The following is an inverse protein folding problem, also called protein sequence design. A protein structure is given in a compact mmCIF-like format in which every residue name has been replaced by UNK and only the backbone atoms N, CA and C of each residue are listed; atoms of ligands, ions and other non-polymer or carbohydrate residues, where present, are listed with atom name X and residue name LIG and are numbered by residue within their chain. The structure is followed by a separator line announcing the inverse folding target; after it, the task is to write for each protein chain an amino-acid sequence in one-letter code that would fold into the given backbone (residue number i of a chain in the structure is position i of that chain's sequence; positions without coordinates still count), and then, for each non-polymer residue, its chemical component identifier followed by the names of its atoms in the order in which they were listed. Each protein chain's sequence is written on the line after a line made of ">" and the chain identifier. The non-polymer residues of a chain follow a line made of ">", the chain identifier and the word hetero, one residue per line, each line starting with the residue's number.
data_IF_963955761528
#
_entry.id   IF_963955761528
#
_cell.length_a   1.000
_cell.length_b   1.000
_cell.length_c   1.000
_cell.angle_alpha   90.00
_cell.angle_beta   90.00
_cell.angle_gamma   90.00
#
_symmetry.space_group_name_H-M   'P 1'
#
loop_
_entity.id
_entity.type
_entity.pdbx_description
1 polymer ?
#
# COMPACT_ATOMS: atom_id res chain seq x y z
N UNK A 1 -10.00 -0.52 -12.56
CA UNK A 1 -9.24 -1.52 -11.45
C UNK A 1 -9.84 -1.97 -10.57
N UNK A 2 -9.73 -3.14 -9.80
CA UNK A 2 -10.53 -4.10 -9.22
C UNK A 2 -9.23 -3.81 -8.31
N UNK A 3 -9.26 -2.59 -7.31
CA UNK A 3 -8.08 -2.26 -5.73
C UNK A 3 -8.91 -3.28 -4.87
N UNK A 4 -7.96 -4.24 -4.20
CA UNK A 4 -8.35 -4.80 -2.89
C UNK A 4 -7.83 -4.85 -2.03
N UNK A 5 -6.56 -3.86 -1.89
CA UNK A 5 -5.60 -3.66 -0.41
C UNK A 5 -5.39 -1.99 -0.84
N UNK A 6 -5.06 -1.33 0.70
CA UNK A 6 -4.55 0.01 0.61
C UNK A 6 -3.11 -0.27 1.45
N UNK A 7 -1.96 0.69 0.61
CA UNK A 7 -0.71 0.75 1.62
C UNK A 7 -1.19 2.04 2.05
N UNK A 8 -0.98 2.27 3.63
CA UNK A 8 -0.86 3.50 4.26
C UNK A 8 0.68 3.78 4.65
N UNK A 9 1.01 4.84 4.33
CA UNK A 9 2.92 5.87 4.88
C UNK A 9 2.02 6.76 5.75
N UNK A 10 3.00 6.77 7.11
CA UNK A 10 3.16 7.14 7.88
C UNK A 10 4.25 8.24 8.31
N UNK A 11 4.31 9.83 8.65
CA UNK A 11 5.67 10.22 8.89
C UNK A 11 6.40 9.78 9.93
N UNK A 12 7.40 10.37 10.16
CA UNK A 12 7.76 9.63 11.64
C UNK A 12 8.57 8.20 11.86
N UNK A 13 8.96 7.18 11.10
CA UNK A 13 9.38 6.09 11.22
C UNK A 13 10.87 5.83 11.76
N UNK A 14 11.66 7.20 11.28
CA UNK A 14 13.39 7.29 11.38
C UNK A 14 13.78 8.31 12.62
N UNK A 15 12.83 8.99 13.56
CA UNK A 15 13.22 9.71 14.15
C UNK A 15 12.40 9.30 15.91
N UNK A 16 12.51 8.29 15.64
CA UNK A 16 11.72 7.57 17.04
C UNK A 16 12.23 6.04 17.07
N UNK A 17 12.62 5.75 18.66
CA UNK A 17 13.04 4.55 19.16
C UNK A 17 11.70 3.59 18.30
N UNK A 18 12.17 2.37 18.59
CA UNK A 18 11.36 1.25 18.10
C UNK A 18 9.89 0.97 18.69
N UNK A 19 10.46 1.18 20.56
CA UNK A 19 9.01 1.59 21.04
C UNK A 19 7.97 2.85 20.78
N UNK A 20 8.46 3.54 20.64
CA UNK A 20 7.52 4.94 19.95
C UNK A 20 7.10 4.81 18.84
N UNK A 21 7.62 3.96 17.93
CA UNK A 21 7.09 3.83 16.78
C UNK A 21 6.15 2.96 16.95
N UNK A 22 6.20 1.94 17.68
CA UNK A 22 4.96 0.47 17.80
C UNK A 22 3.68 1.49 18.46
N UNK A 23 4.32 2.38 19.36
CA UNK A 23 2.83 3.22 19.68
C UNK A 23 2.34 3.95 19.27
N UNK A 24 3.11 4.57 18.26
CA UNK A 24 2.30 5.42 16.78
C UNK A 24 1.56 4.76 16.12
N UNK A 25 2.15 3.46 15.35
CA UNK A 25 1.82 2.55 14.85
C UNK A 25 0.12 1.71 15.50
N UNK A 26 0.32 1.46 16.29
CA UNK A 26 -0.57 1.07 17.05
C UNK A 26 -2.01 2.26 17.25
N UNK A 27 -1.79 3.26 17.85
CA UNK A 27 -2.29 4.55 17.79
C UNK A 27 -3.30 5.09 16.93
N UNK A 28 -2.36 5.03 15.53
CA UNK A 28 -2.71 4.93 14.27
C UNK A 28 -3.72 4.11 13.64
N UNK A 29 -3.26 2.71 13.91
CA UNK A 29 -4.36 1.38 13.36
C UNK A 29 -5.35 1.63 14.01
N UNK A 30 -5.87 2.04 15.46
CA UNK A 30 -7.21 2.13 15.89
C UNK A 30 -8.15 3.07 15.88
N UNK A 31 -6.84 4.55 15.65
CA UNK A 31 -7.86 5.48 14.71
C UNK A 31 -8.55 4.74 13.71
N UNK A 32 -7.82 4.47 12.89
CA UNK A 32 -8.49 3.63 11.57
C UNK A 32 -9.32 2.43 11.68
N UNK A 33 -8.84 1.54 12.45
CA UNK A 33 -10.19 0.97 12.81
C UNK A 33 -11.25 1.64 13.38
N UNK A 34 -11.32 2.54 13.84
CA UNK A 34 -12.59 3.33 14.68
C UNK A 34 -13.49 3.67 13.52
N UNK A 35 -12.79 4.12 12.32
CA UNK A 35 -13.53 5.12 11.39
C UNK A 35 -14.37 3.86 10.81
N UNK A 36 -13.43 2.74 10.43
CA UNK A 36 -14.31 1.49 9.69
C UNK A 36 -15.38 0.91 10.09
N UNK A 37 -14.78 0.86 11.11
CA UNK A 37 -16.10 0.43 12.41
C UNK A 37 -17.51 1.71 12.51
N UNK A 38 -17.41 2.78 12.17
CA UNK A 38 -18.18 4.18 12.26
C UNK A 38 -18.97 4.10 10.81
N UNK A 39 -18.89 3.63 9.73
CA UNK A 39 -18.53 3.83 8.54
C UNK A 39 -19.40 2.43 8.17
N UNK A 40 -19.21 1.04 9.09
CA UNK A 40 -19.95 -0.31 8.90
C UNK A 40 -18.83 -1.04 7.27
N UNK A 41 -17.77 -0.79 7.15
CA UNK A 41 -16.97 -1.25 6.16
C UNK A 41 -16.23 -2.68 6.65
N UNK A 42 -16.33 -3.23 5.61
CA UNK A 42 -15.57 -4.83 5.57
C UNK A 42 -13.87 -4.40 5.43
N UNK A 43 -13.20 -4.93 6.55
CA UNK A 43 -11.56 -4.52 6.22
C UNK A 43 -10.86 -5.29 6.72
N UNK A 44 -9.54 -5.58 7.02
CA UNK A 44 -8.42 -6.18 7.24
C UNK A 44 -7.45 -5.09 7.19
N UNK A 45 -7.00 -5.16 8.67
CA UNK A 45 -6.28 -4.03 8.56
C UNK A 45 -4.61 -4.90 9.27
N UNK A 46 -3.30 -5.21 8.61
CA UNK A 46 -2.34 -5.56 9.05
C UNK A 46 -0.82 -4.46 9.56
N UNK A 47 -0.20 -4.77 10.26
CA UNK A 47 0.91 -4.03 10.08
C UNK A 47 2.17 -4.48 10.06
N UNK A 48 3.07 -4.33 9.04
CA UNK A 48 3.95 -4.90 8.38
C UNK A 48 5.61 -4.09 7.80
N UNK A 49 6.12 -4.21 8.63
CA UNK A 49 7.49 -3.41 8.18
C UNK A 49 7.71 -2.21 8.57
N UNK A 50 7.24 -1.00 9.06
CA UNK A 50 6.80 0.10 9.00
C UNK A 50 5.64 0.44 7.96
N UNK A 51 4.43 0.03 7.42
CA UNK A 51 3.07 0.03 6.82
C UNK A 51 2.10 -0.34 7.19
N UNK A 52 1.19 0.09 7.00
CA UNK A 52 -0.25 -0.36 7.61
C UNK A 52 -0.68 -0.55 6.39
N UNK A 53 -1.43 -2.14 5.86
CA UNK A 53 -2.06 -2.38 5.04
C UNK A 53 -3.47 -2.85 5.48
N UNK A 54 -4.66 -2.35 4.35
CA UNK A 54 -5.64 -2.33 4.84
C UNK A 54 -6.29 -3.52 3.28
N UNK A 55 -7.03 -4.50 3.45
CA UNK A 55 -7.52 -5.62 3.02
C UNK A 55 -8.53 -5.41 2.51
N UNK A 56 -9.59 -4.73 1.93
CA UNK A 56 -10.85 -4.47 1.55
C UNK A 56 -11.61 -4.37 0.23
N UNK A 57 -12.24 -5.12 -0.05
CA UNK A 57 -13.44 -4.52 -1.74
C UNK A 57 -13.53 -2.91 -1.68
N UNK A 58 -13.66 -2.48 -0.26
CA UNK A 58 -14.42 -1.15 -0.70
C UNK A 58 -13.34 -0.20 -0.14
N UNK A 59 -12.15 -0.38 -0.99
CA UNK A 59 -11.06 0.30 -1.39
C UNK A 59 -11.55 2.02 -1.29
N UNK A 60 -12.72 2.94 -1.97
CA UNK A 60 -12.53 3.69 -2.08
C UNK A 60 -13.04 5.11 -0.96
N UNK A 61 -14.21 3.84 -0.25
CA UNK A 61 -14.70 4.38 0.96
C UNK A 61 -13.68 4.12 1.95
N UNK A 62 -12.61 3.51 2.37
CA UNK A 62 -11.40 3.46 2.79
C UNK A 62 -10.62 4.70 2.39
N UNK A 63 -10.38 4.65 1.19
CA UNK A 63 -9.62 5.90 0.70
C UNK A 63 -10.37 7.25 0.84
N UNK A 64 -11.66 7.22 1.02
CA UNK A 64 -12.06 8.73 1.60
C UNK A 64 -12.09 8.83 3.41
N UNK A 65 -12.26 8.02 3.98
CA UNK A 65 -11.67 7.91 5.51
C UNK A 65 -10.17 8.81 5.46
N UNK A 66 -9.47 7.37 4.92
CA UNK A 66 -7.94 7.68 5.13
C UNK A 66 -7.41 9.54 5.14
N UNK A 67 -8.03 10.06 4.42
CA UNK A 67 -7.87 11.75 4.22
C UNK A 67 -8.66 12.82 5.43
N UNK A 68 -9.01 11.89 6.10
CA UNK A 68 -9.16 12.37 7.43
C UNK A 68 -8.71 12.06 8.37
N UNK A 69 -7.78 10.84 8.89
CA UNK A 69 -7.05 10.48 9.95
C UNK A 69 -5.38 10.76 9.63
N UNK A 70 -5.65 11.81 10.89
CA UNK A 70 -4.28 12.33 11.83
C UNK A 70 -2.83 11.12 11.48
N UNK A 71 -1.85 11.81 11.46
CA UNK A 71 -0.58 10.73 11.14
C UNK A 71 -0.52 9.68 10.04
N UNK A 72 -1.63 9.78 8.84
CA UNK A 72 -1.69 9.48 7.69
C UNK A 72 -0.78 9.98 6.71
N UNK A 73 0.47 9.90 5.74
CA UNK A 73 1.06 10.70 5.19
C UNK A 73 0.77 10.87 3.91
N UNK A 74 0.50 9.78 2.92
CA UNK A 74 -0.45 9.10 2.21
C UNK A 74 -0.36 7.92 2.52
N UNK A 75 -1.36 7.26 0.93
CA UNK A 75 -1.87 6.14 1.27
C UNK A 75 -2.03 5.73 -0.54
N UNK A 76 -1.92 4.58 -0.95
CA UNK A 76 -2.07 4.10 -2.33
C UNK A 76 -3.13 2.77 -2.61
N UNK A 77 -4.34 2.88 -3.14
CA UNK A 77 -4.96 1.47 -3.66
C UNK A 77 -4.06 1.26 -4.23
N UNK A 78 -4.14 -0.18 -4.33
CA UNK A 78 -2.92 -1.39 -4.93
C UNK A 78 -4.02 -2.44 -4.77
N UNK A 79 -2.97 -3.42 -5.46
CA UNK A 79 -3.66 -4.52 -5.79
C UNK A 79 -2.21 -5.73 -5.36
N UNK A 80 -3.22 -6.79 -4.68
CA UNK A 80 -2.05 -7.80 -4.16
C UNK A 80 -2.16 -8.81 -4.88
N UNK A 81 -0.89 -9.24 -5.36
CA UNK A 81 -0.97 -10.52 -6.19
C UNK A 81 0.56 -11.08 -5.80
N UNK A 82 0.66 -12.34 -6.19
CA UNK A 82 1.54 -13.42 -5.84
C UNK A 82 2.80 -13.06 -6.45
N UNK A 83 4.35 -12.64 -5.68
CA UNK A 83 5.53 -12.22 -6.67
C UNK A 83 5.46 -12.98 -8.01
N UNK A 84 5.62 -14.10 -7.99
CA UNK A 84 5.72 -14.69 -9.75
C UNK A 84 4.83 -14.66 -10.49
N UNK A 85 3.70 -13.56 -10.12
CA UNK A 85 2.63 -13.43 -11.37
C UNK A 85 2.69 -11.80 -11.76
N UNK A 86 3.71 -10.85 -11.24
CA UNK A 86 3.97 -9.72 -11.40
C UNK A 86 3.91 -8.94 -12.69
N UNK A 87 5.32 -9.70 -13.30
CA UNK A 87 5.54 -9.20 -14.84
C UNK A 87 4.03 -9.61 -15.59
N UNK A 88 3.78 -11.07 -15.79
CA UNK A 88 2.63 -10.96 -16.38
C UNK A 88 1.20 -10.03 -16.06
N UNK A 89 0.75 -9.73 -14.70
CA UNK A 89 0.23 -9.38 -14.65
C UNK A 89 0.04 -7.78 -14.70
N UNK A 90 1.54 -7.02 -14.88
CA UNK A 90 1.63 -5.60 -15.49
C UNK A 90 1.58 -5.77 -17.08
N UNK A 91 1.91 -7.17 -17.49
CA UNK A 91 1.98 -6.95 -19.31
C UNK A 91 0.42 -6.66 -19.36
N UNK A 92 -0.44 -7.54 -18.97
CA UNK A 92 -1.40 -7.90 -19.29
C UNK A 92 -2.17 -6.10 -18.85
N UNK A 93 -2.32 -5.64 -17.62
CA UNK A 93 -2.78 -4.80 -17.06
C UNK A 93 -2.33 -3.15 -17.70
N UNK A 94 -0.80 -3.22 -18.16
CA UNK A 94 0.02 -1.57 -18.47
C UNK A 94 -1.15 -0.80 -19.08
N UNK A 95 -1.29 -1.65 -20.23
CA UNK A 95 -2.12 -0.64 -21.30
C UNK A 95 -3.59 0.06 -20.39
N UNK A 96 -4.70 -0.65 -19.87
CA UNK A 96 -5.40 0.05 -19.18
C UNK A 96 -5.13 0.96 -17.65
N UNK A 97 -3.65 0.80 -17.33
CA UNK A 97 -3.03 1.46 -16.17
C UNK A 97 -2.80 2.53 -16.92
N UNK A 98 -2.12 2.91 -17.90
CA UNK A 98 -1.18 4.00 -18.13
C UNK A 98 -2.01 5.03 -19.51
N UNK A 99 -3.02 4.45 -19.99
CA UNK A 99 -4.21 4.95 -21.05
C UNK A 99 -3.26 6.06 -21.97
N UNK A 100 -2.14 5.39 -22.23
CA UNK A 100 -1.54 5.89 -23.56
C UNK A 100 -0.86 7.06 -23.48
N UNK A 101 -0.32 7.03 -21.94
CA UNK A 101 0.66 8.43 -21.35
C UNK A 101 1.93 7.89 -20.70
N UNK A 102 2.95 8.43 -20.68
CA UNK A 102 4.31 8.15 -20.63
C UNK A 102 4.21 7.52 -18.82
N UNK A 103 5.28 6.78 -18.79
CA UNK A 103 5.48 6.03 -17.12
C UNK A 103 6.60 6.08 -16.55
N UNK A 104 7.00 5.99 -15.38
CA UNK A 104 8.05 4.99 -14.69
C UNK A 104 7.87 4.38 -13.68
N UNK A 105 8.17 2.63 -14.12
CA UNK A 105 8.21 2.17 -13.01
C UNK A 105 8.92 1.75 -11.73
N UNK A 106 8.76 2.07 -10.44
CA UNK A 106 9.44 2.76 -9.43
C UNK A 106 9.00 0.92 -8.63
N UNK A 107 10.23 0.30 -8.45
CA UNK A 107 9.79 -0.98 -7.72
C UNK A 107 10.87 -0.91 -6.34
N UNK A 108 9.96 -1.38 -5.20
CA UNK A 108 10.78 -1.28 -3.46
C UNK A 108 10.58 -2.34 -3.35
N UNK A 109 11.81 -3.38 -3.22
CA UNK A 109 11.84 -4.58 -2.42
C UNK A 109 12.08 -4.94 -1.21
N UNK A 110 11.65 -5.79 -0.65
CA UNK A 110 11.74 -6.23 0.77
C UNK A 110 11.53 -7.26 1.11
N UNK A 111 12.87 -7.84 2.08
CA UNK A 111 13.58 -9.36 1.68
C UNK A 111 14.39 -9.61 1.13
N UNK A 112 15.21 -10.91 1.07
CA UNK A 112 15.92 -11.41 -0.42
C UNK A 112 15.65 -11.65 -1.30
N UNK A 113 16.01 -11.45 -2.10
CA UNK A 113 15.31 -11.94 -3.49
C UNK A 113 16.68 -11.89 -4.84
N UNK A 114 16.60 -12.76 -5.43
CA UNK A 114 17.83 -12.81 -6.72
C UNK A 114 17.45 -11.16 -7.51
N UNK A 115 16.45 -11.03 -7.67
CA UNK A 115 17.10 -9.97 -8.54
C UNK A 115 16.85 -8.22 -7.88
N UNK A 116 17.28 -7.22 -8.17
CA UNK A 116 17.42 -5.94 -7.37
C UNK A 116 16.04 -4.76 -8.09
N UNK A 117 15.86 -4.03 -7.53
CA UNK A 117 14.64 -3.11 -7.96
C UNK A 117 15.00 -2.72 -8.92
N UNK A 118 16.00 -1.98 -9.50
CA UNK A 118 16.57 -1.57 -10.38
C UNK A 118 16.05 -2.53 -11.85
N UNK A 119 17.27 -3.86 -11.70
CA UNK A 119 16.23 -5.18 -12.91
C UNK A 119 15.05 -5.05 -12.77
N UNK A 120 14.16 -5.76 -11.94
CA UNK A 120 13.04 -5.46 -12.11
C UNK A 120 11.58 -4.41 -12.74
N UNK A 121 12.51 -2.77 -12.05
CA UNK A 121 11.90 -2.02 -12.62
C UNK A 121 12.38 -1.81 -14.09
N UNK A 122 13.19 -2.25 -14.60
CA UNK A 122 13.57 -2.56 -16.30
C UNK A 122 12.87 -3.30 -17.05
N UNK A 123 12.77 -4.76 -15.96
CA UNK A 123 11.60 -5.39 -16.70
C UNK A 123 10.00 -5.08 -16.91
N UNK A 124 9.95 -4.40 -16.00
CA UNK A 124 8.52 -4.39 -16.12
C UNK A 124 8.53 -2.74 -17.08
N UNK A 125 9.53 -2.13 -17.18
CA UNK A 125 9.16 -1.18 -18.30
C UNK A 125 9.22 -1.64 -19.89
N UNK A 126 9.94 -2.48 -20.11
CA UNK A 126 10.32 -3.37 -21.53
C UNK A 126 8.56 -3.80 -21.70
#
# INVERSE_FOLDING_TARGET
>A
MNYDTIIVRYSEIFLKSDFVRNQLEKKLSENIKSGIKTREITAKLTRERGRIFITTSQTEEISCLLKHVFGVLSFSPAIKIRLGQLEDFVKINAEKMLKGKTFAARVKREGVHEFTSKEMGARLGE
#
